data_IF_559574876468
#
_entry.id   IF_559574876468
#
_cell.length_a   1.000
_cell.length_b   1.000
_cell.length_c   1.000
_cell.angle_alpha   90.00
_cell.angle_beta   90.00
_cell.angle_gamma   90.00
#
_symmetry.space_group_name_H-M   'P 1'
#
loop_
_entity.id
_entity.type
_entity.pdbx_description
1 polymer ?
#
# COMPACT_ATOMS: atom_id res chain seq x y z
N UNK A 1 -30.69 23.03 -28.34
CA UNK A 1 -29.50 22.59 -29.26
C UNK A 1 -28.45 23.17 -29.07
N UNK A 2 -27.41 22.54 -28.60
CA UNK A 2 -27.36 21.09 -28.37
C UNK A 2 -26.14 20.76 -27.29
N UNK A 3 -26.35 20.33 -26.26
CA UNK A 3 -25.95 20.22 -25.03
C UNK A 3 -25.52 18.53 -24.82
N UNK A 4 -24.57 18.04 -25.59
CA UNK A 4 -24.84 16.81 -26.04
C UNK A 4 -22.80 16.38 -25.93
N UNK A 5 -22.07 16.83 -25.38
CA UNK A 5 -20.66 16.35 -25.81
C UNK A 5 -19.63 16.44 -24.91
N UNK A 6 -20.06 17.48 -23.75
CA UNK A 6 -19.75 17.19 -21.61
C UNK A 6 -20.23 16.04 -21.08
N UNK A 7 -20.92 15.02 -21.53
CA UNK A 7 -21.73 13.67 -20.89
C UNK A 7 -20.91 12.67 -20.99
N UNK A 8 -20.00 12.33 -21.81
CA UNK A 8 -19.32 10.82 -22.75
C UNK A 8 -18.05 10.78 -21.54
N UNK A 9 -17.08 11.59 -21.40
CA UNK A 9 -16.17 11.60 -19.97
C UNK A 9 -16.48 10.90 -18.90
N UNK A 10 -17.12 11.52 -18.13
CA UNK A 10 -17.81 10.94 -16.98
C UNK A 10 -18.24 9.51 -16.97
N UNK A 11 -18.49 8.34 -18.13
CA UNK A 11 -18.78 7.30 -17.75
C UNK A 11 -18.12 6.27 -17.90
N UNK A 12 -16.85 6.75 -18.04
CA UNK A 12 -15.67 5.68 -17.99
C UNK A 12 -14.73 5.41 -16.86
N UNK A 13 -15.39 5.78 -15.69
CA UNK A 13 -15.42 5.19 -14.50
C UNK A 13 -16.05 4.34 -14.15
N UNK A 14 -17.04 3.46 -14.53
CA UNK A 14 -18.14 3.28 -14.21
C UNK A 14 -18.37 1.55 -14.02
N UNK A 15 -17.31 0.87 -14.34
CA UNK A 15 -17.16 -0.52 -14.30
C UNK A 15 -15.97 -1.11 -13.92
N UNK A 16 -15.60 -0.95 -12.10
CA UNK A 16 -14.45 -1.45 -11.92
C UNK A 16 -14.25 -3.05 -11.97
N UNK A 17 -13.49 -3.70 -12.76
CA UNK A 17 -13.89 -5.21 -12.42
C UNK A 17 -13.53 -5.94 -11.63
N UNK A 18 -14.45 -5.73 -10.20
CA UNK A 18 -14.38 -6.67 -9.22
C UNK A 18 -13.52 -7.58 -9.08
N UNK A 19 -12.49 -8.07 -8.30
CA UNK A 19 -11.20 -8.64 -8.40
C UNK A 19 -11.57 -9.92 -7.72
N UNK A 20 -12.50 -10.40 -7.12
CA UNK A 20 -13.82 -11.09 -6.18
C UNK A 20 -15.16 -10.98 -6.06
N UNK A 21 -16.21 -11.48 -7.27
CA UNK A 21 -17.38 -11.21 -6.41
C UNK A 21 -18.14 -12.06 -5.63
N UNK A 22 -18.46 -11.02 -4.22
CA UNK A 22 -19.31 -11.81 -3.08
C UNK A 22 -20.48 -12.56 -3.40
N UNK A 23 -21.14 -13.50 -3.83
CA UNK A 23 -22.22 -13.41 -3.54
C UNK A 23 -23.24 -13.39 -2.49
N UNK A 24 -23.91 -11.52 -2.10
CA UNK A 24 -23.61 -11.31 -1.87
C UNK A 24 -25.26 -10.41 -2.20
N UNK A 25 -26.96 -11.27 -2.65
CA UNK A 25 -27.84 -11.01 -2.75
C UNK A 25 -29.33 -11.97 -1.70
N UNK A 26 -28.32 -12.87 -1.06
CA UNK A 26 -29.14 -13.95 0.04
C UNK A 26 -29.22 -13.86 1.37
N UNK A 27 -28.25 -12.82 1.86
CA UNK A 27 -27.96 -12.90 3.26
C UNK A 27 -28.91 -11.70 4.02
N UNK A 28 -29.91 -12.15 3.24
CA UNK A 28 -31.04 -11.38 4.74
C UNK A 28 -31.86 -12.93 5.29
N UNK A 29 -31.12 -13.53 6.08
CA UNK A 29 -31.92 -14.55 6.74
C UNK A 29 -31.10 -15.19 7.49
N UNK A 30 -30.95 -15.44 8.98
CA UNK A 30 -30.33 -16.29 9.55
C UNK A 30 -29.59 -17.00 9.03
N UNK A 31 -28.45 -17.19 10.08
CA UNK A 31 -27.23 -18.12 11.00
C UNK A 31 -27.15 -19.34 9.99
N UNK A 32 -25.47 -18.92 10.14
CA UNK A 32 -24.66 -20.20 10.10
C UNK A 32 -24.75 -21.36 9.31
N UNK A 33 -23.95 -20.90 7.80
CA UNK A 33 -23.44 -22.19 7.25
C UNK A 33 -21.70 -22.12 7.41
N UNK A 34 -20.98 -22.82 8.15
CA UNK A 34 -19.84 -22.33 8.71
C UNK A 34 -19.15 -23.15 7.58
N UNK A 35 -20.17 -24.06 6.93
CA UNK A 35 -19.24 -24.77 6.06
C UNK A 35 -19.07 -23.98 4.88
N UNK A 36 -19.94 -23.13 4.50
CA UNK A 36 -20.21 -22.65 3.28
C UNK A 36 -19.17 -20.86 3.61
N UNK A 37 -18.84 -20.66 4.75
CA UNK A 37 -17.42 -19.74 4.95
C UNK A 37 -16.45 -20.30 4.96
N UNK A 38 -16.44 -21.53 5.31
CA UNK A 38 -15.19 -22.36 4.89
C UNK A 38 -14.68 -22.65 3.54
N UNK A 39 -15.27 -23.10 2.65
CA UNK A 39 -15.56 -23.33 1.13
C UNK A 39 -15.66 -22.11 0.60
N UNK A 40 -15.53 -20.57 1.18
CA UNK A 40 -15.32 -19.55 0.10
C UNK A 40 -14.18 -19.05 0.57
N UNK A 41 -13.59 -19.46 2.01
CA UNK A 41 -12.27 -18.68 2.51
C UNK A 41 -11.02 -19.84 1.43
N UNK A 42 -11.71 -21.62 1.78
CA UNK A 42 -10.90 -22.41 0.83
C UNK A 42 -10.72 -21.70 -1.31
N UNK A 43 -12.25 -21.49 -1.15
CA UNK A 43 -12.16 -21.16 -3.09
C UNK A 43 -11.43 -19.66 -3.08
N UNK A 44 -10.91 -19.13 -2.42
CA UNK A 44 -10.02 -17.51 -2.22
C UNK A 44 -8.83 -17.96 -1.75
N UNK A 45 -8.45 -19.18 -1.54
CA UNK A 45 -7.02 -19.06 -0.92
C UNK A 45 -6.30 -20.05 -2.29
N UNK A 46 -7.50 -20.81 -2.65
CA UNK A 46 -7.13 -21.46 -4.21
C UNK A 46 -7.08 -20.50 -5.33
N UNK A 47 -7.62 -19.53 -5.50
CA UNK A 47 -7.69 -18.33 -6.65
C UNK A 47 -6.62 -17.34 -5.96
N UNK A 48 -6.17 -17.19 -5.06
CA UNK A 48 -5.07 -16.82 -5.03
C UNK A 48 -3.78 -17.12 -5.33
N UNK A 49 -3.63 -18.28 -4.96
CA UNK A 49 -2.28 -19.38 -5.30
C UNK A 49 -2.12 -19.60 -6.57
N UNK A 50 -3.94 -19.55 -7.87
CA UNK A 50 -3.23 -19.51 -8.86
C UNK A 50 -2.95 -18.11 -9.82
N UNK A 51 -3.51 -16.92 -9.28
CA UNK A 51 -3.53 -15.77 -9.51
C UNK A 51 -1.49 -15.31 -8.73
N UNK A 52 -0.99 -16.18 -8.04
CA UNK A 52 0.50 -16.40 -7.94
C UNK A 52 1.25 -17.04 -8.51
N UNK A 53 0.43 -18.24 -8.99
CA UNK A 53 1.62 -18.57 -10.19
C UNK A 53 1.55 -18.47 -11.95
N UNK A 54 0.56 -17.63 -12.14
CA UNK A 54 0.63 -16.70 -13.01
C UNK A 54 2.03 -15.57 -12.70
N UNK A 55 2.56 -14.99 -11.63
CA UNK A 55 3.41 -13.74 -12.02
C UNK A 55 4.76 -14.57 -12.25
N UNK A 56 5.49 -14.28 -12.39
CA UNK A 56 7.04 -14.17 -12.85
C UNK A 56 7.77 -14.18 -12.07
N UNK A 57 8.45 -15.28 -11.40
CA UNK A 57 9.39 -15.81 -10.38
C UNK A 57 10.88 -15.19 -11.02
N UNK A 58 11.59 -14.74 -9.86
CA UNK A 58 12.93 -14.81 -9.64
C UNK A 58 13.68 -14.94 -11.52
N UNK A 59 13.32 -16.57 -11.16
CA UNK A 59 14.86 -17.17 -12.52
C UNK A 59 13.99 -16.53 -13.89
N UNK A 60 12.43 -16.06 -14.34
CA UNK A 60 11.77 -15.89 -15.37
C UNK A 60 12.38 -14.21 -15.38
N UNK A 61 11.82 -13.37 -14.32
CA UNK A 61 12.90 -12.29 -14.39
C UNK A 61 14.14 -12.14 -14.70
N UNK A 62 15.07 -12.95 -14.18
CA UNK A 62 16.38 -13.12 -14.98
C UNK A 62 16.63 -13.23 -16.30
N UNK A 63 15.60 -14.47 -16.38
CA UNK A 63 15.77 -14.85 -17.99
C UNK A 63 15.29 -13.80 -19.00
N UNK A 64 14.14 -12.84 -18.55
CA UNK A 64 13.31 -12.40 -20.13
C UNK A 64 14.97 -10.95 -19.75
N UNK A 65 15.36 -10.74 -18.62
CA UNK A 65 16.89 -9.52 -18.70
C UNK A 65 17.89 -9.94 -19.43
N UNK A 66 17.93 -11.42 -19.52
CA UNK A 66 19.06 -12.06 -20.61
C UNK A 66 18.53 -12.14 -21.73
N UNK A 67 17.56 -12.40 -22.16
CA UNK A 67 16.89 -12.70 -23.17
C UNK A 67 16.88 -10.64 -24.21
N UNK A 68 16.50 -9.99 -23.59
CA UNK A 68 16.11 -8.08 -23.86
C UNK A 68 17.80 -7.97 -24.08
N UNK A 69 19.30 -8.37 -23.06
CA UNK A 69 20.25 -8.09 -23.36
C UNK A 69 20.83 -8.83 -24.97
N UNK A 70 20.04 -9.36 -25.72
CA UNK A 70 21.02 -9.93 -26.86
C UNK A 70 20.15 -9.23 -27.91
N UNK A 71 19.31 -8.32 -27.53
CA UNK A 71 18.43 -7.53 -28.86
C UNK A 71 19.19 -6.31 -28.21
N UNK A 72 19.72 -5.81 -28.19
CA UNK A 72 20.07 -4.50 -27.46
C UNK A 72 20.80 -4.00 -28.67
N UNK A 73 19.85 -2.30 -28.73
CA UNK A 73 20.69 -1.58 -29.62
C UNK A 73 21.32 -0.44 -28.82
N UNK A 74 23.00 -0.08 -29.32
CA UNK A 74 23.45 0.22 -28.13
C UNK A 74 22.85 1.83 -28.81
N UNK A 75 22.98 2.98 -27.69
CA UNK A 75 22.35 3.83 -27.58
C UNK A 75 23.36 5.33 -28.35
N UNK A 76 22.81 6.46 -28.04
CA UNK A 76 23.77 7.63 -28.44
C UNK A 76 25.17 7.18 -27.16
N UNK A 77 24.99 7.40 -26.25
CA UNK A 77 25.72 6.82 -24.88
C UNK A 77 25.72 5.57 -24.66
N UNK A 78 27.29 5.36 -24.33
CA UNK A 78 27.91 3.71 -24.33
C UNK A 78 26.90 3.04 -23.35
N UNK A 79 26.12 3.80 -22.42
CA UNK A 79 25.23 3.02 -21.16
C UNK A 79 23.83 3.10 -21.87
N UNK A 80 23.32 3.49 -22.67
CA UNK A 80 22.05 3.42 -23.28
C UNK A 80 21.85 1.83 -24.24
N UNK A 81 20.97 1.57 -23.47
CA UNK A 81 21.02 -0.41 -24.10
C UNK A 81 18.82 -0.04 -24.45
N UNK A 82 18.94 -0.19 -25.82
CA UNK A 82 17.95 0.23 -26.74
C UNK A 82 17.32 -0.96 -27.51
N UNK A 83 15.87 -1.08 -27.53
CA UNK A 83 15.10 -1.70 -28.70
C UNK A 83 14.06 -0.81 -28.97
N UNK A 84 14.39 -1.76 -30.30
CA UNK A 84 13.03 -1.07 -31.53
C UNK A 84 11.89 -1.97 -31.20
N UNK A 85 10.84 -1.83 -32.04
CA UNK A 85 9.69 -2.44 -31.49
C UNK A 85 9.59 -3.70 -32.79
N UNK A 86 10.41 -4.05 -33.48
CA UNK A 86 10.39 -4.95 -34.27
C UNK A 86 10.86 -6.50 -32.92
N UNK A 87 12.03 -5.91 -32.47
CA UNK A 87 12.99 -6.68 -31.43
C UNK A 87 12.22 -6.76 -30.38
N UNK A 88 11.41 -5.83 -29.41
CA UNK A 88 10.13 -6.03 -29.00
C UNK A 88 9.30 -6.69 -28.96
N UNK A 89 8.26 -7.13 -30.34
CA UNK A 89 7.41 -8.01 -30.68
C UNK A 89 8.57 -9.59 -30.46
N UNK A 90 9.70 -9.65 -31.23
CA UNK A 90 10.16 -10.78 -31.37
C UNK A 90 10.54 -11.46 -29.99
N UNK A 91 11.04 -10.69 -29.41
CA UNK A 91 11.73 -10.60 -27.52
C UNK A 91 10.11 -11.40 -26.96
N UNK A 92 9.10 -10.56 -26.90
CA UNK A 92 7.94 -10.90 -26.48
C UNK A 92 7.00 -12.29 -26.59
N UNK A 93 7.28 -12.59 -28.12
CA UNK A 93 7.00 -14.16 -28.69
C UNK A 93 8.03 -15.07 -28.23
N UNK A 94 9.38 -14.93 -28.20
CA UNK A 94 10.32 -16.04 -27.42
C UNK A 94 10.13 -16.35 -25.98
N UNK A 95 10.06 -15.33 -25.65
CA UNK A 95 9.43 -15.23 -23.92
C UNK A 95 8.25 -16.37 -23.30
N UNK A 96 7.31 -16.30 -24.53
CA UNK A 96 6.09 -17.20 -24.26
C UNK A 96 4.82 -16.24 -23.67
N UNK A 97 3.94 -16.90 -23.68
CA UNK A 97 2.60 -16.43 -23.32
C UNK A 97 2.66 -15.74 -22.31
N UNK A 98 3.24 -16.11 -21.14
CA UNK A 98 3.02 -15.49 -19.48
C UNK A 98 4.05 -13.98 -19.74
N UNK A 99 4.71 -13.47 -20.65
CA UNK A 99 5.05 -11.96 -20.68
C UNK A 99 4.17 -11.68 -21.88
N UNK A 100 3.30 -11.91 -22.49
CA UNK A 100 2.67 -11.52 -23.40
C UNK A 100 2.12 -10.12 -22.82
N UNK A 101 1.56 -10.00 -21.45
CA UNK A 101 0.72 -9.03 -20.96
C UNK A 101 1.73 -7.68 -20.78
N UNK A 102 3.22 -8.18 -20.50
CA UNK A 102 4.21 -6.80 -21.15
C UNK A 102 4.73 -6.09 -22.25
N UNK A 103 4.55 -7.39 -23.12
CA UNK A 103 4.78 -6.82 -24.77
C UNK A 103 3.93 -6.54 -25.41
N UNK A 104 3.13 -5.24 -25.08
CA UNK A 104 2.36 -5.12 -26.07
C UNK A 104 1.97 -4.07 -26.43
N UNK A 105 1.76 -3.49 -27.81
CA UNK A 105 1.93 -2.37 -28.21
C UNK A 105 1.55 -0.76 -27.65
N UNK A 106 0.72 -0.77 -27.01
CA UNK A 106 0.37 0.30 -25.40
C UNK A 106 1.28 0.44 -24.52
N UNK A 107 2.29 -1.30 -24.05
CA UNK A 107 3.39 -0.65 -23.14
C UNK A 107 4.57 0.34 -24.32
N UNK A 108 4.76 -0.21 -25.16
CA UNK A 108 5.99 0.24 -25.78
C UNK A 108 5.87 1.71 -26.13
N UNK A 109 4.35 2.37 -26.36
CA UNK A 109 4.13 3.86 -26.86
C UNK A 109 4.31 4.73 -25.87
N UNK A 110 3.68 3.57 -24.62
CA UNK A 110 3.98 3.89 -22.88
C UNK A 110 5.42 4.78 -22.62
N UNK A 111 6.29 3.69 -22.68
CA UNK A 111 7.59 3.85 -22.68
C UNK A 111 8.54 4.75 -23.76
N UNK A 112 8.20 4.82 -24.70
CA UNK A 112 8.45 5.43 -25.69
C UNK A 112 8.95 7.12 -25.20
N UNK A 113 10.35 7.65 -24.76
CA UNK A 113 10.42 8.58 -24.77
C UNK A 113 10.58 9.81 -25.85
N UNK A 114 11.15 10.80 -25.79
CA UNK A 114 11.77 11.64 -27.38
C UNK A 114 12.19 11.55 -27.91
N UNK A 115 12.91 9.84 -28.29
CA UNK A 115 13.90 9.05 -29.08
C UNK A 115 13.20 9.67 -30.45
N UNK A 116 13.88 9.71 -31.40
CA UNK A 116 14.06 10.29 -32.75
C UNK A 116 13.55 9.01 -33.45
N UNK A 117 14.25 7.79 -33.09
CA UNK A 117 14.13 6.75 -33.93
C UNK A 117 13.03 5.82 -33.14
N UNK A 118 11.61 6.11 -32.10
CA UNK A 118 11.31 6.18 -31.23
C UNK A 118 11.36 4.30 -30.77
N UNK A 119 12.93 4.50 -30.69
CA UNK A 119 13.21 3.43 -29.50
C UNK A 119 12.70 3.79 -28.14
N UNK A 120 12.97 2.53 -27.12
CA UNK A 120 12.92 2.36 -25.67
C UNK A 120 13.89 1.87 -25.03
N UNK A 121 14.45 2.49 -24.30
CA UNK A 121 15.34 1.71 -22.56
C UNK A 121 14.91 0.26 -22.45
N UNK A 122 15.97 -0.26 -22.49
CA UNK A 122 15.67 -1.94 -22.03
C UNK A 122 15.60 -1.91 -20.77
N UNK A 123 15.96 -1.03 -19.96
CA UNK A 123 16.10 -0.44 -18.51
C UNK A 123 14.57 -0.20 -18.14
N UNK A 124 14.09 0.50 -18.65
CA UNK A 124 12.98 1.21 -18.52
C UNK A 124 11.65 -0.08 -18.71
N UNK A 125 11.74 -0.91 -19.76
CA UNK A 125 10.94 -1.83 -20.09
C UNK A 125 11.05 -3.02 -18.72
N UNK A 126 12.57 -3.02 -18.06
CA UNK A 126 12.60 -4.24 -17.50
C UNK A 126 12.05 -3.50 -16.06
N UNK A 127 12.11 -2.48 -15.40
CA UNK A 127 11.76 -1.69 -14.65
C UNK A 127 10.09 -1.89 -14.59
N UNK A 128 9.47 -1.71 -15.91
CA UNK A 128 7.75 -2.15 -15.92
C UNK A 128 7.73 -2.93 -15.53
N UNK A 129 8.50 -4.16 -16.22
CA UNK A 129 8.23 -5.26 -16.36
C UNK A 129 8.05 -5.71 -14.13
N UNK A 130 9.12 -5.53 -13.46
CA UNK A 130 9.26 -5.71 -12.23
C UNK A 130 8.44 -4.43 -11.20
N UNK A 131 8.11 -3.65 -11.72
CA UNK A 131 7.11 -3.07 -11.12
C UNK A 131 5.73 -3.54 -11.25
N UNK A 132 5.27 -3.81 -12.60
CA UNK A 132 4.12 -4.76 -12.30
C UNK A 132 3.68 -5.83 -11.67
N UNK A 133 4.75 -6.65 -11.79
CA UNK A 133 5.02 -8.07 -10.98
C UNK A 133 4.50 -7.95 -9.68
N UNK A 134 5.60 -7.22 -9.25
CA UNK A 134 5.73 -6.39 -7.15
C UNK A 134 4.49 -6.02 -7.37
N UNK A 135 3.40 -5.47 -8.06
CA UNK A 135 1.99 -4.61 -7.84
C UNK A 135 1.25 -5.74 -7.67
N UNK A 136 1.38 -6.81 -8.41
CA UNK A 136 0.31 -7.51 -8.58
C UNK A 136 0.47 -8.77 -7.24
N UNK A 137 1.69 -8.94 -6.79
CA UNK A 137 2.51 -9.98 -6.03
C UNK A 137 2.31 -9.29 -4.56
N UNK A 138 2.44 -7.70 -4.34
CA UNK A 138 1.75 -7.18 -3.35
C UNK A 138 0.38 -7.34 -2.65
N UNK A 139 -0.75 -6.80 -4.00
CA UNK A 139 -1.80 -6.96 -4.33
C UNK A 139 -2.36 -8.31 -3.47
N UNK A 140 -1.79 -9.31 -4.31
CA UNK A 140 -2.23 -10.73 -3.87
C UNK A 140 -2.09 -10.98 -2.31
N UNK A 141 -0.78 -10.48 -2.13
CA UNK A 141 -0.47 -10.50 -0.23
C UNK A 141 -1.00 -9.85 0.25
N UNK A 142 -1.48 -9.23 0.21
CA UNK A 142 -2.93 -7.64 1.26
C UNK A 142 -3.91 -8.42 0.85
N UNK A 143 -4.30 -9.10 -0.49
CA UNK A 143 -5.77 -9.91 -0.42
C UNK A 143 -5.82 -10.77 0.27
N UNK A 144 -4.19 -11.33 1.25
CA UNK A 144 -4.52 -13.09 2.17
C UNK A 144 -5.04 -12.38 3.57
N UNK A 145 -5.35 -11.02 3.98
CA UNK A 145 -5.28 -10.71 4.70
C UNK A 145 -6.87 -10.13 4.76
N UNK A 146 -7.70 -9.93 3.74
CA UNK A 146 -9.52 -9.86 3.64
C UNK A 146 -9.77 -10.59 3.46
N UNK A 147 -10.42 -10.55 5.81
CA UNK A 147 -10.74 -11.59 5.54
C UNK A 147 -12.43 -11.66 4.81
N UNK A 148 -13.07 -10.91 4.30
CA UNK A 148 -14.53 -10.58 4.08
C UNK A 148 -14.16 -10.67 2.04
N UNK A 149 -13.10 -11.03 1.34
CA UNK A 149 -12.85 -10.87 0.08
C UNK A 149 -13.66 -9.56 0.02
N UNK A 150 -13.32 -8.58 0.26
CA UNK A 150 -14.43 -7.07 -0.39
C UNK A 150 -13.28 -5.90 -1.24
N UNK A 151 -12.12 -6.76 -1.08
CA UNK A 151 -11.15 -5.63 -1.40
C UNK A 151 -10.65 -4.58 -0.77
N UNK A 152 -10.97 -4.50 0.65
CA UNK A 152 -10.53 -4.04 1.58
C UNK A 152 -10.17 -4.03 2.87
N UNK A 153 -9.44 -3.30 3.30
CA UNK A 153 -8.98 -4.31 4.49
C UNK A 153 -9.42 -3.59 6.12
N UNK A 154 -9.98 -4.04 7.00
CA UNK A 154 -10.26 -3.42 8.27
C UNK A 154 -9.06 -2.98 8.98
N UNK A 155 -9.13 -2.14 10.15
CA UNK A 155 -7.87 -2.19 11.04
C UNK A 155 -7.17 -3.52 11.53
N UNK A 156 -7.88 -4.16 12.55
CA UNK A 156 -7.24 -5.78 12.77
C UNK A 156 -6.54 -6.37 11.52
N UNK A 157 -7.61 -6.30 10.19
CA UNK A 157 -6.68 -6.73 9.00
C UNK A 157 -5.34 -6.36 8.77
N UNK A 158 -5.16 -5.18 8.88
CA UNK A 158 -4.01 -4.63 8.34
C UNK A 158 -3.16 -4.85 10.27
N UNK A 159 -3.51 -4.69 11.05
CA UNK A 159 -2.40 -4.98 12.43
C UNK A 159 -2.13 -6.41 11.99
N UNK A 160 -2.65 -7.29 12.00
CA UNK A 160 -2.21 -8.64 11.29
C UNK A 160 -0.98 -8.51 10.31
N UNK A 161 -1.08 -7.99 9.66
CA UNK A 161 -0.59 -7.60 8.12
C UNK A 161 1.00 -7.41 8.33
N UNK A 162 1.03 -6.04 9.47
CA UNK A 162 2.04 -5.36 9.82
C UNK A 162 3.11 -6.24 11.03
N UNK A 163 1.88 -6.57 11.91
CA UNK A 163 2.74 -8.12 13.16
C UNK A 163 3.92 -8.95 12.22
N UNK A 164 3.15 -9.28 10.84
CA UNK A 164 3.59 -10.74 10.18
C UNK A 164 4.34 -10.06 9.51
N UNK A 165 4.61 -8.68 9.08
CA UNK A 165 5.68 -8.10 8.26
C UNK A 165 6.94 -7.28 8.90
N UNK A 166 6.81 -7.05 10.37
CA UNK A 166 8.03 -6.42 11.24
C UNK A 166 9.49 -7.35 10.98
N UNK A 167 9.10 -8.71 11.19
CA UNK A 167 10.49 -10.09 11.40
C UNK A 167 11.04 -9.61 9.81
N UNK A 168 10.80 -9.36 9.27
CA UNK A 168 10.99 -8.93 7.72
C UNK A 168 11.84 -7.43 7.44
N UNK A 169 11.39 -6.87 8.28
CA UNK A 169 12.00 -5.76 8.33
C UNK A 169 13.25 -4.80 9.25
N UNK A 170 14.04 -5.81 8.48
CA UNK A 170 15.68 -5.15 8.69
C UNK A 170 15.51 -3.78 9.88
N UNK A 171 15.08 -2.84 9.60
CA UNK A 171 15.37 -1.78 10.15
C UNK A 171 14.77 -1.43 11.75
N UNK A 172 14.23 -2.29 11.82
CA UNK A 172 13.38 -3.01 13.09
C UNK A 172 13.82 -3.99 13.97
N UNK A 173 14.94 -4.83 13.67
CA UNK A 173 15.38 -5.61 14.01
C UNK A 173 15.67 -4.69 15.99
N UNK A 174 15.13 -5.77 16.88
CA UNK A 174 15.77 -5.16 17.89
C UNK A 174 14.73 -4.42 18.40
N UNK A 175 13.79 -4.42 18.00
CA UNK A 175 12.54 -3.72 18.76
C UNK A 175 12.29 -4.27 20.13
N UNK A 176 11.74 -3.40 20.95
CA UNK A 176 11.77 -4.16 22.65
C UNK A 176 10.05 -4.65 22.15
N UNK A 177 10.30 -6.10 22.36
CA UNK A 177 8.92 -6.68 22.83
C UNK A 177 7.52 -5.84 23.55
N UNK A 178 7.96 -4.96 24.18
CA UNK A 178 6.77 -4.40 24.81
C UNK A 178 6.25 -3.31 24.10
N UNK A 179 7.61 -2.48 23.04
CA UNK A 179 6.88 -1.62 22.30
C UNK A 179 6.27 -1.86 20.82
N UNK A 180 6.37 -3.16 20.76
CA UNK A 180 5.78 -3.93 19.14
C UNK A 180 4.16 -3.40 19.10
N UNK A 181 3.03 -3.09 20.24
CA UNK A 181 2.13 -3.45 20.10
C UNK A 181 1.62 -1.76 19.44
N UNK A 182 2.47 -0.98 20.45
CA UNK A 182 2.69 0.56 20.14
C UNK A 182 2.90 0.56 18.69
N UNK A 183 4.06 0.28 18.43
CA UNK A 183 4.18 0.33 16.86
C UNK A 183 3.85 -0.06 15.46
N UNK A 184 2.88 -1.42 16.55
CA UNK A 184 2.08 -2.04 15.16
C UNK A 184 0.63 -1.08 15.22
N UNK A 185 -0.04 -0.37 16.06
CA UNK A 185 -0.97 0.50 16.30
C UNK A 185 -0.90 1.71 15.70
N UNK A 186 0.67 2.50 16.01
CA UNK A 186 0.72 3.67 15.36
C UNK A 186 0.83 3.66 13.72
N UNK A 187 1.66 2.29 13.13
CA UNK A 187 2.02 1.95 11.54
C UNK A 187 0.25 2.14 10.98
N UNK A 188 -0.39 1.01 11.66
CA UNK A 188 -1.87 1.21 11.08
C UNK A 188 -2.76 2.59 11.01
N UNK A 189 -2.40 3.37 12.10
CA UNK A 189 -3.08 4.81 12.48
C UNK A 189 -2.80 5.52 10.84
N UNK A 190 -1.64 5.55 10.51
CA UNK A 190 -1.30 6.39 9.47
C UNK A 190 -2.08 6.12 8.63
N UNK A 191 -2.12 4.32 8.13
CA UNK A 191 -3.08 4.39 7.00
C UNK A 191 -4.31 4.81 7.27
N UNK A 192 -4.72 4.49 8.22
CA UNK A 192 -5.95 4.52 8.76
C UNK A 192 -6.20 6.37 8.36
N UNK A 193 -5.94 7.18 9.00
CA UNK A 193 -6.03 8.72 8.72
C UNK A 193 -5.66 9.57 6.95
N UNK A 194 -5.17 8.71 6.93
CA UNK A 194 -4.97 9.42 5.53
C UNK A 194 -5.76 8.72 4.33
N UNK A 195 -6.48 7.57 4.32
CA UNK A 195 -6.74 6.52 3.62
C UNK A 195 -8.49 5.85 4.02
N UNK A 196 -8.84 6.67 4.78
CA UNK A 196 -10.03 6.33 5.52
C UNK A 196 -10.75 8.37 6.23
N UNK A 197 -10.56 8.98 5.29
CA UNK A 197 -11.21 10.04 5.46
C UNK A 197 -12.62 10.19 6.17
N UNK A 198 -13.39 9.33 5.85
CA UNK A 198 -14.49 9.03 6.23
C UNK A 198 -14.83 8.13 7.89
N UNK A 199 -13.85 7.61 7.85
CA UNK A 199 -13.83 6.76 9.55
C UNK A 199 -14.86 5.62 9.05
N UNK A 200 -15.01 5.31 8.14
CA UNK A 200 -15.47 4.21 7.81
C UNK A 200 -14.68 2.91 8.58
N UNK A 201 -14.12 2.56 8.56
CA UNK A 201 -13.16 1.32 9.33
C UNK A 201 -12.68 0.50 8.24
N UNK A 202 -12.31 0.75 7.27
CA UNK A 202 -12.33 0.04 6.05
C UNK A 202 -11.06 1.19 4.96
N UNK A 203 -9.96 0.61 4.83
CA UNK A 203 -8.98 0.83 3.70
C UNK A 203 -9.42 0.28 2.27
N UNK A 204 -9.32 0.47 1.41
CA UNK A 204 -9.15 -0.11 -0.07
C UNK A 204 -7.75 -0.78 -0.41
N UNK A 205 -8.04 -1.99 -0.86
CA UNK A 205 -6.43 -2.58 -1.31
C UNK A 205 -5.55 -1.39 -2.09
N UNK A 206 -6.38 -1.34 -3.33
CA UNK A 206 -5.91 -0.51 -4.16
C UNK A 206 -5.67 1.01 -3.94
N UNK A 207 -6.30 1.93 -2.62
CA UNK A 207 -5.58 2.95 -2.61
C UNK A 207 -4.49 3.01 -1.53
N UNK A 208 -4.45 1.48 -0.76
CA UNK A 208 -2.61 1.26 -0.46
C UNK A 208 -1.93 1.15 -1.22
N UNK A 209 -2.18 0.32 -2.37
CA UNK A 209 -1.15 0.45 -3.53
C UNK A 209 -0.59 1.98 -3.93
N UNK A 210 -1.55 2.58 -4.23
CA UNK A 210 -1.42 3.54 -4.95
C UNK A 210 -1.05 5.13 -3.96
N UNK A 211 -0.93 4.77 -2.87
CA UNK A 211 -0.51 5.78 -1.54
C UNK A 211 1.24 6.24 -1.70
N UNK A 212 1.77 5.19 -1.67
CA UNK A 212 3.11 5.44 -1.61
C UNK A 212 3.55 4.61 0.04
N UNK A 213 2.91 5.01 0.73
CA UNK A 213 3.08 4.48 2.19
C UNK A 213 3.81 3.05 2.46
N UNK A 214 3.12 2.28 1.73
CA UNK A 214 3.45 0.68 1.63
C UNK A 214 4.64 0.64 1.18
N UNK A 215 5.36 1.30 -0.26
CA UNK A 215 6.97 1.68 -0.62
C UNK A 215 7.49 1.97 0.78
N UNK A 216 7.23 3.14 1.38
CA UNK A 216 7.95 3.63 2.72
C UNK A 216 7.88 2.59 3.68
N UNK A 217 7.21 2.24 3.96
CA UNK A 217 7.20 0.91 5.17
C UNK A 217 7.64 -0.54 4.76
N UNK A 218 7.92 -0.59 3.41
CA UNK A 218 8.51 -1.80 2.79
C UNK A 218 10.37 -1.49 2.56
N UNK A 219 10.36 0.12 2.54
CA UNK A 219 12.08 0.65 2.20
C UNK A 219 12.83 -0.32 3.47
N UNK A 220 11.61 -0.13 4.78
CA UNK A 220 12.93 -0.52 6.09
C UNK A 220 13.20 -2.36 5.80
N UNK A 221 13.49 -2.84 4.92
CA UNK A 221 14.03 -3.97 4.70
C UNK A 221 15.05 -4.03 4.47
N UNK A 222 15.72 -3.39 4.01
CA UNK A 222 16.66 -2.38 3.26
C UNK A 222 18.00 -1.98 4.65
N UNK A 223 18.84 -3.40 4.77
CA UNK A 223 20.01 -3.52 5.44
C UNK A 223 20.59 -2.33 5.65
N UNK A 224 20.77 -1.92 4.43
CA UNK A 224 22.14 -0.71 3.94
C UNK A 224 21.04 0.84 3.96
N UNK A 225 19.77 0.50 4.05
CA UNK A 225 19.17 1.96 4.41
C UNK A 225 19.96 2.76 4.61
N UNK A 226 20.29 4.32 4.50
CA UNK A 226 20.89 5.66 4.70
C UNK A 226 20.04 5.98 5.85
N UNK A 227 21.26 6.42 6.72
CA UNK A 227 20.60 7.14 8.24
C UNK A 227 19.72 8.08 8.13
N UNK A 228 19.92 9.42 7.28
CA UNK A 228 19.40 10.07 6.44
C UNK A 228 18.00 9.13 6.25
N UNK A 229 17.45 8.48 5.25
CA UNK A 229 16.41 8.16 4.96
C UNK A 229 15.39 7.43 5.84
N UNK A 230 16.41 6.98 6.68
CA UNK A 230 15.71 6.33 8.08
C UNK A 230 14.94 7.61 9.01
N UNK A 231 15.65 8.32 9.23
CA UNK A 231 15.30 9.75 9.98
C UNK A 231 14.20 9.85 9.50
N UNK A 232 13.94 10.52 8.08
CA UNK A 232 12.90 10.87 7.09
C UNK A 232 11.24 9.72 7.15
N UNK A 233 11.94 8.82 7.09
CA UNK A 233 10.97 7.10 6.78
C UNK A 233 9.98 7.21 7.59
N UNK A 234 8.66 7.62 8.01
CA UNK A 234 7.57 7.78 8.41
C UNK A 234 7.46 6.77 9.45
N UNK A 235 7.52 5.51 8.77
CA UNK A 235 7.30 3.90 9.32
C UNK A 235 8.55 3.40 10.62
N UNK A 236 9.47 4.56 10.07
CA UNK A 236 10.80 4.31 11.25
C UNK A 236 10.50 3.58 12.54
N UNK A 237 10.96 3.04 13.38
CA UNK A 237 11.19 3.10 14.64
C UNK A 237 11.33 4.21 15.28
N UNK A 238 12.42 4.69 14.86
CA UNK A 238 11.97 6.33 15.11
C UNK A 238 10.89 7.25 15.24
N UNK A 239 10.37 7.29 14.43
CA UNK A 239 8.90 8.21 14.08
C UNK A 239 8.32 7.69 15.26
N UNK A 240 8.01 6.41 15.16
CA UNK A 240 6.91 5.62 16.06
C UNK A 240 7.40 6.06 17.41
N UNK A 241 8.56 5.89 17.62
CA UNK A 241 9.40 6.31 19.38
C UNK A 241 8.89 7.83 19.51
N UNK A 242 9.05 9.07 18.78
CA UNK A 242 8.54 10.08 18.75
C UNK A 242 7.44 10.57 18.96
N UNK A 243 6.52 9.82 18.72
CA UNK A 243 4.97 9.89 18.95
C UNK A 243 4.66 9.05 20.11
N UNK A 244 5.18 8.23 20.18
CA UNK A 244 5.35 7.62 21.90
C UNK A 244 5.72 8.31 23.02
N UNK A 245 6.83 8.96 23.12
CA UNK A 245 7.68 9.62 24.07
C UNK A 245 6.94 10.77 24.35
N UNK A 246 5.74 11.42 23.09
CA UNK A 246 4.81 12.57 23.71
C UNK A 246 3.69 12.21 24.09
N UNK A 247 3.10 10.82 23.82
CA UNK A 247 2.22 10.13 24.65
C UNK A 247 2.55 10.43 25.60
N UNK A 248 3.77 9.30 25.94
CA UNK A 248 4.53 9.20 27.49
C UNK A 248 4.41 10.63 28.56
N UNK A 249 4.94 11.72 27.53
CA UNK A 249 4.73 12.89 28.53
C UNK A 249 3.31 13.39 28.93
N UNK A 250 2.45 13.66 27.96
CA UNK A 250 1.39 14.23 28.11
C UNK A 250 0.10 12.67 29.23
N UNK A 251 0.33 11.48 29.38
CA UNK A 251 -0.08 10.60 30.17
C UNK A 251 0.61 10.76 31.93
N UNK A 252 0.21 11.71 32.46
CA UNK A 252 0.61 11.67 34.01
C UNK A 252 0.35 11.47 34.62
N UNK A 253 -0.32 10.64 34.73
CA UNK A 253 -1.28 9.44 35.65
C UNK A 253 -0.89 8.11 35.16
N UNK A 254 -0.33 7.68 33.97
CA UNK A 254 0.50 6.58 33.14
C UNK A 254 -0.66 5.35 33.19
N UNK A 255 -1.81 5.74 33.03
CA UNK A 255 -3.44 5.04 32.61
C UNK A 255 -3.22 4.46 31.76
N UNK A 256 -2.56 4.84 30.33
CA UNK A 256 -2.70 4.48 29.43
C UNK A 256 -4.05 5.11 28.35
N UNK A 257 -4.48 6.15 29.03
CA UNK A 257 -5.49 7.60 28.48
C UNK A 257 -4.60 8.58 29.03
N UNK A 258 -5.10 9.26 27.37
CA UNK A 258 -4.99 10.71 27.39
C UNK A 258 -6.85 11.57 28.11
N UNK A 259 -6.27 12.23 29.36
CA UNK A 259 -7.30 12.84 29.30
C UNK A 259 -7.62 14.32 28.68
N UNK A 260 -8.80 15.20 28.59
CA UNK A 260 -8.78 16.47 27.46
C UNK A 260 -7.87 17.31 28.60
N UNK A 261 -7.47 17.70 29.79
CA UNK A 261 -6.57 18.10 30.45
C UNK A 261 -4.83 18.02 30.36
N UNK A 262 -4.93 16.66 29.66
CA UNK A 262 -3.43 16.50 29.97
C UNK A 262 -3.33 16.71 28.50
N UNK A 263 -4.10 16.68 27.09
CA UNK A 263 -4.21 17.80 26.03
C UNK A 263 -4.14 18.81 25.63
N UNK A 264 -4.41 19.59 26.51
CA UNK A 264 -4.72 21.14 26.79
C UNK A 264 -3.25 21.44 27.18
N UNK A 265 -2.54 21.32 28.10
CA UNK A 265 -1.22 21.80 28.44
C UNK A 265 -0.27 21.77 27.39
N UNK A 266 0.08 21.40 26.59
CA UNK A 266 1.44 21.39 25.58
C UNK A 266 0.95 21.70 24.13
N UNK A 267 -0.45 20.64 23.41
CA UNK A 267 -0.78 20.56 22.33
C UNK A 267 -1.75 22.44 21.66
N UNK A 268 -1.89 22.94 23.02
CA UNK A 268 -2.82 24.03 22.25
C UNK A 268 -1.63 25.27 21.39
N UNK A 269 -0.51 24.85 21.74
CA UNK A 269 0.22 25.71 20.36
C UNK A 269 0.24 25.41 19.04
N UNK A 270 0.26 24.22 18.72
CA UNK A 270 0.27 23.66 18.02
C UNK A 270 -1.01 23.54 16.77
N UNK A 271 -2.12 23.60 17.79
CA UNK A 271 -3.41 23.03 16.97
C UNK A 271 -4.23 23.98 16.50
N UNK A 272 -3.81 25.23 16.14
CA UNK A 272 -4.30 26.71 15.93
C UNK A 272 -4.99 26.84 14.67
N UNK A 273 -4.89 25.91 13.55
CA UNK A 273 -5.76 25.59 12.32
C UNK A 273 -7.00 24.86 12.55
N UNK A 274 -8.11 25.93 11.97
CA UNK A 274 -9.46 26.03 12.16
C UNK A 274 -9.83 24.52 11.88
N UNK A 275 -8.94 23.17 11.67
CA UNK A 275 -9.47 21.83 11.04
C UNK A 275 -9.33 20.96 12.23
N UNK A 276 -8.87 21.18 13.07
CA UNK A 276 -8.13 20.30 14.31
C UNK A 276 -9.62 20.37 15.13
N UNK A 277 -10.13 21.25 15.69
CA UNK A 277 -11.18 21.61 16.80
C UNK A 277 -12.11 20.35 16.89
N UNK A 278 -12.87 19.79 15.43
CA UNK A 278 -13.66 18.70 15.55
C UNK A 278 -13.18 17.13 15.80
N UNK A 279 -11.49 17.15 15.45
CA UNK A 279 -10.77 15.63 16.19
C UNK A 279 -11.12 15.25 17.26
N UNK A 280 -10.81 16.52 18.34
CA UNK A 280 -10.63 16.68 19.62
C UNK A 280 -12.16 16.24 20.25
N UNK A 281 -13.09 16.88 19.25
CA UNK A 281 -14.32 16.27 19.30
C UNK A 281 -14.86 14.79 19.26
N UNK A 282 -14.20 14.37 18.20
CA UNK A 282 -14.72 12.98 18.01
C UNK A 282 -13.93 11.50 18.65
N UNK A 283 -12.40 11.97 19.53
CA UNK A 283 -12.11 11.27 20.06
C UNK A 283 -12.40 10.78 21.60
N UNK A 284 -12.96 12.31 21.84
CA UNK A 284 -13.28 11.96 23.36
C UNK A 284 -14.83 11.86 23.61
N UNK A 285 -15.50 11.22 22.88
CA UNK A 285 -16.98 11.20 23.08
C UNK A 285 -17.36 10.05 23.61
N UNK A 286 -18.33 10.33 24.60
CA UNK A 286 -19.01 9.41 26.07
C UNK A 286 -18.53 9.31 27.39
N UNK A 287 -16.45 9.53 27.17
CA UNK A 287 -16.33 9.16 28.04
C UNK A 287 -15.29 10.11 28.94
N UNK A 288 -14.67 11.29 28.38
CA UNK A 288 -14.15 12.23 28.46
C UNK A 288 -12.42 12.06 28.35
N UNK A 289 -12.20 10.41 28.18
CA UNK A 289 -10.86 10.73 28.00
C UNK A 289 -10.28 9.51 26.66
N UNK A 290 -9.46 9.94 25.91
CA UNK A 290 -9.27 9.32 24.94
C UNK A 290 -8.27 7.93 24.50
N UNK A 291 -8.74 6.98 24.49
CA UNK A 291 -7.79 5.52 24.41
C UNK A 291 -6.52 5.84 24.05
N UNK A 292 -5.58 5.31 24.09
CA UNK A 292 -4.34 5.35 23.73
C UNK A 292 -3.86 5.13 22.00
N UNK A 293 -5.09 4.01 21.57
CA UNK A 293 -5.65 4.25 20.31
C UNK A 293 -5.66 5.49 19.20
N UNK A 294 -7.10 6.42 20.39
CA UNK A 294 -7.03 7.64 19.76
C UNK A 294 -6.35 8.93 20.29
N UNK A 295 -5.63 8.99 20.96
CA UNK A 295 -4.66 9.40 21.42
C UNK A 295 -3.54 9.60 20.49
N UNK A 296 -3.26 8.38 19.82
CA UNK A 296 -1.79 8.18 18.45
C UNK A 296 -2.47 9.23 17.26
N UNK A 297 -3.74 9.12 17.24
CA UNK A 297 -4.63 9.74 16.03
C UNK A 297 -4.23 11.24 16.16
N UNK A 298 -4.69 12.06 17.25
CA UNK A 298 -4.21 13.59 17.52
C UNK A 298 -2.64 13.96 17.57
N UNK A 299 -1.87 12.88 17.96
CA UNK A 299 -0.29 12.81 18.15
C UNK A 299 0.10 12.83 16.62
N UNK A 300 -0.34 11.84 15.93
CA UNK A 300 0.01 12.03 14.41
C UNK A 300 -0.42 13.34 13.49
N UNK A 301 -1.70 14.06 13.72
CA UNK A 301 -2.23 15.31 13.45
C UNK A 301 -1.43 15.96 13.79
N UNK A 302 -1.06 16.38 15.31
CA UNK A 302 0.05 17.09 15.56
C UNK A 302 1.77 17.18 14.81
N UNK A 303 2.07 16.02 14.57
CA UNK A 303 3.17 15.32 13.94
C UNK A 303 3.79 16.14 12.77
N UNK A 304 2.33 15.48 11.59
CA UNK A 304 2.46 15.56 10.53
C UNK A 304 2.38 16.80 9.81
N UNK A 305 2.09 17.91 10.43
CA UNK A 305 2.40 19.00 9.81
C UNK A 305 3.65 20.07 10.02
N UNK A 306 4.62 19.10 10.67
CA UNK A 306 5.90 19.78 9.84
C UNK A 306 6.36 19.84 8.75
#
# INVERSE_FOLDING_TARGET
MDKTEEGKEQNLNKVIRKFYYPVHSILSGNTSNSFQQKLYEEARTVFLQDKSSDLLDHNELKSIWMLLDRYQIPGVSADEQLINYADFRSVGKMAGEKYAPYFTAKVYARLRRSDPLGKIAILDLFNYIMRKVWLKQTRIGLSLYDATGQGYLRESDMENYVEELIPTLAQLEGLEQSFQPFYVCTTVRKFFFFLDPLRTGKIKIQEILSSGFLDDLLELRDEDLPKDNQIQNWFSASSALKVYGQYLNLDKDHNGMLSKQELLKPAWIVLQEEKNIFFLNVCFYETGRATEKNSLVILLEITGKQ
#
